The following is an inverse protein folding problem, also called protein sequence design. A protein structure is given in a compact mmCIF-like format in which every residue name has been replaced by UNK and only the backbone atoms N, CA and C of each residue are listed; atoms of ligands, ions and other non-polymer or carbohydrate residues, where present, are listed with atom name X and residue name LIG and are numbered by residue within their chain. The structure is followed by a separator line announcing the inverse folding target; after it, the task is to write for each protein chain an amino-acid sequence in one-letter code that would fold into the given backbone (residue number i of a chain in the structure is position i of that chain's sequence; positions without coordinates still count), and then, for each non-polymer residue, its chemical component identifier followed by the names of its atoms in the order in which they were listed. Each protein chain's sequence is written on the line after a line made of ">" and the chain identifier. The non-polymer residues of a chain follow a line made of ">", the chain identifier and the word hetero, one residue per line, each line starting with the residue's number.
data_IF_890732230212
#
_entry.id   IF_890732230212
#
_cell.length_a   1.000
_cell.length_b   1.000
_cell.length_c   1.000
_cell.angle_alpha   90.00
_cell.angle_beta   90.00
_cell.angle_gamma   90.00
#
_symmetry.space_group_name_H-M   'P 1'
#
loop_
_entity.id
_entity.type
_entity.pdbx_description
1 polymer ?
#
# COMPACT_ATOMS: atom_id res chain seq x y z
N UNK A 1 -20.39 9.95 -37.30
CA UNK A 1 -18.99 10.33 -36.88
C UNK A 1 -19.32 9.22 -36.47
N UNK A 2 -17.88 8.54 -36.42
CA UNK A 2 -17.36 7.09 -35.95
C UNK A 2 -17.15 7.79 -34.53
N UNK A 3 -17.95 6.88 -33.41
CA UNK A 3 -17.51 7.27 -32.37
C UNK A 3 -16.13 6.65 -32.32
N UNK A 4 -15.07 7.65 -31.44
CA UNK A 4 -13.12 7.36 -30.99
C UNK A 4 -13.89 6.66 -29.91
N UNK A 5 -13.48 4.85 -30.38
CA UNK A 5 -13.24 4.08 -29.22
C UNK A 5 -12.29 4.53 -28.16
N UNK A 6 -12.32 4.18 -26.81
CA UNK A 6 -11.25 4.59 -25.80
C UNK A 6 -11.57 3.49 -24.94
N UNK A 7 -10.23 2.98 -24.23
CA UNK A 7 -10.30 2.42 -23.13
C UNK A 7 -10.70 3.48 -21.83
N UNK A 8 -10.99 2.53 -20.77
CA UNK A 8 -11.44 3.02 -19.19
C UNK A 8 -10.13 2.75 -18.23
N UNK A 9 -9.93 3.21 -17.44
CA UNK A 9 -9.00 2.76 -16.51
C UNK A 9 -9.99 3.56 -15.48
N UNK A 10 -10.53 2.18 -14.28
CA UNK A 10 -11.15 2.85 -13.74
C UNK A 10 -10.27 2.37 -11.99
N UNK A 11 -10.80 3.43 -10.95
CA UNK A 11 -10.20 3.67 -10.10
C UNK A 11 -10.90 3.67 -8.74
N UNK A 12 -11.24 3.13 -7.55
CA UNK A 12 -11.81 3.54 -6.40
C UNK A 12 -10.69 4.16 -5.69
N UNK A 13 -9.83 4.26 -5.74
CA UNK A 13 -8.38 4.79 -4.89
C UNK A 13 -8.36 6.25 -5.35
N UNK A 14 -7.76 6.99 -4.66
CA UNK A 14 -7.80 8.50 -5.61
C UNK A 14 -6.20 8.49 -6.09
N UNK A 15 -6.23 10.10 -6.14
CA UNK A 15 -4.52 10.64 -7.01
C UNK A 15 -4.26 11.59 -6.01
N UNK A 16 -4.78 11.73 -4.41
CA UNK A 16 -4.03 12.43 -3.29
C UNK A 16 -3.40 12.13 -3.18
N UNK A 17 -2.73 13.41 -2.70
CA UNK A 17 -1.27 13.57 -1.62
C UNK A 17 -1.47 12.77 -0.56
N UNK A 18 -3.05 12.74 0.02
CA UNK A 18 -3.36 12.52 1.49
C UNK A 18 -3.30 10.91 1.68
N UNK A 19 -3.50 10.28 0.62
CA UNK A 19 -3.81 8.96 0.31
C UNK A 19 -2.87 7.72 0.81
N UNK A 20 -3.07 6.48 0.52
CA UNK A 20 -2.48 5.40 0.90
C UNK A 20 -1.52 4.92 0.28
N UNK A 21 -0.94 4.13 0.21
CA UNK A 21 0.24 3.06 -1.16
C UNK A 21 -0.76 2.90 -2.08
N UNK A 22 -2.25 2.97 -2.22
CA UNK A 22 -3.10 2.78 -3.27
C UNK A 22 -2.99 4.14 -4.18
N UNK A 23 -3.38 5.01 -3.58
CA UNK A 23 -3.05 6.35 -4.15
C UNK A 23 -1.70 6.94 -4.73
N UNK A 24 -0.78 6.73 -3.93
CA UNK A 24 0.77 6.92 -4.41
C UNK A 24 0.80 6.26 -5.71
N UNK A 25 1.02 4.51 -5.52
CA UNK A 25 0.37 3.81 -7.07
C UNK A 25 -0.47 4.52 -8.15
N UNK A 26 -1.30 5.10 -7.96
CA UNK A 26 -2.26 5.48 -9.05
C UNK A 26 -1.35 6.66 -9.68
N UNK A 27 -0.72 7.21 -8.78
CA UNK A 27 0.05 8.69 -9.52
C UNK A 27 0.97 8.55 -10.00
N UNK A 28 2.12 7.09 -10.04
CA UNK A 28 2.78 6.83 -10.67
C UNK A 28 2.45 6.01 -11.72
N UNK A 29 1.17 5.31 -11.89
CA UNK A 29 0.88 4.67 -13.38
C UNK A 29 0.33 6.08 -14.10
N UNK A 30 -0.37 7.70 -13.58
CA UNK A 30 -0.16 8.52 -14.25
C UNK A 30 0.94 9.13 -15.02
N UNK A 31 1.79 9.11 -14.16
CA UNK A 31 3.26 9.71 -14.33
C UNK A 31 3.68 9.19 -15.15
N UNK A 32 3.69 7.62 -15.41
CA UNK A 32 5.25 6.92 -15.85
C UNK A 32 4.39 5.99 -17.29
N UNK A 33 3.02 5.81 -17.05
CA UNK A 33 2.19 4.33 -17.83
C UNK A 33 1.40 5.25 -18.61
N UNK A 34 0.64 6.34 -18.32
CA UNK A 34 -0.37 6.87 -19.07
C UNK A 34 0.04 7.76 -20.49
N UNK A 35 1.00 8.71 -20.05
CA UNK A 35 1.64 8.98 -21.24
C UNK A 35 2.54 8.56 -22.01
N UNK A 36 2.54 7.00 -22.08
CA UNK A 36 3.23 6.09 -23.05
C UNK A 36 1.97 4.91 -23.71
N UNK A 37 0.61 5.36 -23.30
CA UNK A 37 -0.86 4.94 -23.93
C UNK A 37 -0.93 4.65 -25.09
N UNK A 38 -1.34 3.96 -25.93
CA UNK A 38 -0.95 3.85 -27.66
C UNK A 38 -2.56 4.27 -28.23
N UNK A 39 -3.27 3.97 -27.37
CA UNK A 39 -5.54 4.08 -27.49
C UNK A 39 -5.89 5.50 -26.58
N UNK A 40 -6.72 6.26 -27.32
CA UNK A 40 -7.27 6.87 -26.44
C UNK A 40 -8.10 6.71 -25.33
N UNK A 41 -7.88 7.01 -23.97
CA UNK A 41 -8.41 6.33 -22.73
C UNK A 41 -8.98 7.46 -21.83
N UNK A 42 -9.73 7.15 -20.65
CA UNK A 42 -10.15 8.25 -19.99
C UNK A 42 -9.98 7.55 -18.34
N UNK A 43 -9.69 8.20 -17.76
CA UNK A 43 -9.54 8.03 -16.32
C UNK A 43 -10.50 8.50 -15.58
N UNK A 44 -11.07 7.56 -14.64
CA UNK A 44 -12.34 7.30 -13.95
C UNK A 44 -11.95 6.75 -12.40
N UNK A 45 -12.28 8.18 -11.78
CA UNK A 45 -11.83 7.71 -10.29
C UNK A 45 -13.75 7.52 -9.10
N UNK A 46 -13.89 6.07 -8.71
CA UNK A 46 -14.78 6.05 -8.34
C UNK A 46 -14.82 7.00 -7.17
N UNK A 47 -14.83 8.52 -6.81
CA UNK A 47 -15.28 8.98 -5.61
C UNK A 47 -15.01 10.54 -6.22
N UNK A 48 -15.35 11.34 -4.77
CA UNK A 48 -15.55 12.66 -5.13
C UNK A 48 -13.69 13.52 -5.16
N UNK A 49 -13.59 14.27 -5.97
CA UNK A 49 -12.62 14.81 -6.16
C UNK A 49 -11.95 15.55 -4.94
N UNK A 50 -10.63 15.63 -4.19
CA UNK A 50 -10.53 16.27 -3.64
C UNK A 50 -9.50 17.58 -3.42
N UNK A 51 -9.02 18.52 -3.09
CA UNK A 51 -8.56 19.52 -3.12
C UNK A 51 -6.72 19.05 -3.65
N UNK A 52 -5.94 18.07 -3.14
CA UNK A 52 -4.67 17.75 -3.36
C UNK A 52 -4.66 16.55 -4.84
N UNK A 53 -5.56 16.91 -5.18
CA UNK A 53 -6.03 16.39 -6.63
C UNK A 53 -5.44 17.45 -8.17
N UNK A 54 -5.66 18.71 -7.75
CA UNK A 54 -5.71 19.72 -8.47
C UNK A 54 -4.30 19.60 -9.43
N UNK A 55 -3.62 18.89 -9.46
CA UNK A 55 -1.53 18.93 -9.58
C UNK A 55 -1.56 18.09 -10.23
N UNK A 56 -2.89 17.30 -11.12
CA UNK A 56 -2.53 16.00 -11.81
C UNK A 56 -2.51 16.63 -13.84
N UNK A 57 -1.42 16.34 -14.34
CA UNK A 57 -1.70 16.76 -16.02
C UNK A 57 -2.91 16.31 -17.02
N UNK A 58 -3.16 15.32 -16.09
CA UNK A 58 -4.36 14.36 -16.93
C UNK A 58 -5.84 14.51 -16.51
N UNK A 59 -6.85 14.58 -17.87
CA UNK A 59 -7.97 14.72 -17.11
C UNK A 59 -8.22 14.04 -16.53
N UNK A 60 -8.35 13.55 -15.49
CA UNK A 60 -9.72 12.30 -14.22
C UNK A 60 -10.73 13.46 -14.50
N UNK A 61 -11.86 11.88 -14.20
CA UNK A 61 -13.55 12.52 -14.51
C UNK A 61 -13.86 11.41 -13.41
N UNK A 62 -13.99 12.25 -12.26
CA UNK A 62 -14.44 11.63 -10.64
C UNK A 62 -16.26 11.41 -10.78
N UNK A 63 -16.45 10.57 -9.66
CA UNK A 63 -18.00 9.72 -9.79
C UNK A 63 -18.67 11.09 -10.07
N UNK A 64 -18.49 12.16 -9.38
CA UNK A 64 -19.58 13.19 -9.40
C UNK A 64 -19.63 13.89 -10.43
N UNK A 65 -18.73 13.38 -11.95
CA UNK A 65 -19.42 14.01 -13.04
C UNK A 65 -20.36 13.24 -13.46
N UNK A 66 -21.09 14.23 -14.78
CA UNK A 66 -22.27 13.98 -15.16
C UNK A 66 -22.22 13.03 -16.38
N UNK A 67 -21.27 12.51 -16.88
CA UNK A 67 -20.84 11.72 -17.98
C UNK A 67 -20.07 10.36 -17.49
N UNK A 68 -19.84 10.29 -15.67
CA UNK A 68 -19.24 8.92 -15.34
C UNK A 68 -19.27 7.59 -15.85
N UNK A 69 -20.63 7.51 -15.46
CA UNK A 69 -21.55 6.05 -16.11
C UNK A 69 -21.40 5.82 -17.09
N UNK A 70 -21.85 7.12 -18.68
CA UNK A 70 -21.55 6.96 -19.82
C UNK A 70 -20.39 6.77 -20.40
N UNK A 71 -19.32 7.23 -19.96
CA UNK A 71 -18.12 6.92 -20.30
C UNK A 71 -17.41 5.17 -20.12
N UNK A 72 -17.92 5.42 -18.50
CA UNK A 72 -17.63 3.89 -18.09
C UNK A 72 -18.64 2.68 -19.11
N UNK A 73 -20.02 2.83 -19.35
CA UNK A 73 -20.68 2.43 -20.47
C UNK A 73 -19.97 2.50 -21.77
N UNK A 74 -19.58 3.04 -22.14
CA UNK A 74 -19.35 3.09 -23.21
C UNK A 74 -17.79 2.80 -23.91
N UNK A 75 -17.18 2.36 -22.90
CA UNK A 75 -15.67 1.65 -22.73
C UNK A 75 -15.59 0.52 -23.66
N UNK A 76 -14.43 0.56 -24.71
CA UNK A 76 -14.10 -0.85 -25.72
C UNK A 76 -13.15 -1.70 -24.13
N UNK A 77 -12.25 -1.46 -23.52
CA UNK A 77 -11.97 -2.15 -22.24
C UNK A 77 -11.89 -1.22 -21.41
N UNK A 78 -12.25 -2.23 -19.72
CA UNK A 78 -11.79 -1.79 -18.78
C UNK A 78 -10.87 -1.99 -18.01
N UNK A 79 -9.87 -1.17 -17.61
CA UNK A 79 -8.42 -1.52 -16.79
C UNK A 79 -8.82 -0.94 -15.37
N UNK A 80 -9.35 -1.83 -14.29
CA UNK A 80 -8.97 -1.54 -13.08
C UNK A 80 -8.14 -2.08 -12.12
N UNK A 81 -7.41 0.12 -11.90
CA UNK A 81 -6.13 0.06 -11.49
C UNK A 81 -6.25 -0.35 -9.98
N UNK A 82 -7.57 0.20 -9.05
CA UNK A 82 -7.65 -0.41 -7.90
C UNK A 82 -9.25 -0.07 -7.64
N UNK A 83 -9.84 -1.54 -7.10
CA UNK A 83 -11.27 -1.82 -6.89
C UNK A 83 -11.37 -1.75 -5.74
N UNK A 84 -12.48 -1.67 -5.18
CA UNK A 84 -12.82 -2.31 -3.73
C UNK A 84 -12.71 -3.81 -3.78
N UNK A 85 -12.91 -4.31 -2.45
CA UNK A 85 -13.08 -5.86 -2.51
C UNK A 85 -14.40 -6.49 -3.20
N UNK A 86 -15.29 -5.68 -2.68
CA UNK A 86 -16.33 -6.22 -3.51
C UNK A 86 -16.52 -5.57 -4.92
N UNK A 87 -16.83 -6.09 -5.90
CA UNK A 87 -17.33 -5.72 -7.19
C UNK A 87 -18.82 -5.22 -6.78
N UNK A 88 -18.42 -3.58 -7.46
CA UNK A 88 -19.49 -2.79 -7.77
C UNK A 88 -20.73 -3.32 -8.03
N UNK A 89 -22.22 -2.65 -8.41
CA UNK A 89 -22.83 -3.28 -9.74
C UNK A 89 -22.60 -2.41 -10.72
N UNK A 90 -21.85 -1.58 -10.98
CA UNK A 90 -21.07 -0.87 -11.98
C UNK A 90 -20.36 -1.43 -12.68
N UNK A 91 -19.07 -2.41 -12.19
CA UNK A 91 -18.11 -3.23 -12.30
C UNK A 91 -18.75 -4.63 -12.88
N UNK A 92 -19.91 -5.05 -12.23
CA UNK A 92 -20.74 -6.22 -12.42
C UNK A 92 -21.61 -5.27 -13.89
N UNK A 93 -22.11 -5.02 -13.88
CA UNK A 93 -22.70 -4.08 -15.19
C UNK A 93 -21.92 -4.51 -16.75
N UNK A 94 -20.32 -4.14 -16.20
CA UNK A 94 -19.80 -4.49 -17.73
C UNK A 94 -18.70 -5.45 -17.29
N UNK A 95 -19.06 -6.65 -16.87
CA UNK A 95 -18.09 -7.64 -16.70
C UNK A 95 -17.30 -8.16 -17.78
N UNK A 96 -17.94 -7.72 -18.64
CA UNK A 96 -17.47 -8.96 -20.31
C UNK A 96 -16.45 -7.64 -20.76
N UNK A 97 -16.13 -6.58 -20.57
CA UNK A 97 -14.99 -5.61 -20.86
C UNK A 97 -14.45 -5.34 -19.70
N UNK A 98 -13.87 -6.32 -19.15
CA UNK A 98 -12.82 -6.11 -17.58
C UNK A 98 -11.72 -6.99 -18.10
N UNK A 99 -10.73 -5.64 -18.79
CA UNK A 99 -9.41 -6.53 -19.23
C UNK A 99 -8.55 -6.85 -18.35
N UNK A 100 -8.38 -5.78 -17.61
CA UNK A 100 -7.04 -5.75 -16.19
C UNK A 100 -7.88 -5.71 -14.99
N UNK A 101 -7.31 -6.73 -14.45
CA UNK A 101 -7.71 -6.25 -12.47
C UNK A 101 -5.64 -5.98 -11.75
N UNK A 102 -5.93 -5.05 -11.07
CA UNK A 102 -4.57 -4.94 -10.35
C UNK A 102 -5.09 -5.11 -8.60
N UNK A 103 -4.89 -6.37 -8.37
CA UNK A 103 -4.89 -6.55 -6.85
C UNK A 103 -3.44 -5.64 -5.69
N UNK A 104 -3.99 -4.63 -5.13
CA UNK A 104 -3.39 -3.94 -4.01
C UNK A 104 -2.94 -4.79 -2.65
N UNK A 105 -4.05 -5.70 -2.79
CA UNK A 105 -3.80 -6.19 -1.16
C UNK A 105 -4.74 -7.85 -1.43
N UNK A 106 -4.86 -8.70 -0.43
CA UNK A 106 -5.50 -9.98 -0.28
C UNK A 106 -6.56 -9.33 0.97
N UNK A 107 -7.48 -9.81 0.60
CA UNK A 107 -8.37 -9.38 1.35
C UNK A 107 -8.99 -10.57 2.12
N UNK A 108 -8.33 -12.02 1.96
CA UNK A 108 -8.54 -13.01 2.47
C UNK A 108 -7.11 -12.74 3.97
N UNK A 109 -5.65 -12.41 3.21
CA UNK A 109 -5.22 -12.26 3.87
C UNK A 109 -5.30 -11.26 5.26
N UNK A 110 -6.00 -9.82 4.28
CA UNK A 110 -5.96 -9.12 5.28
C UNK A 110 -7.02 -9.30 6.56
N UNK A 111 -8.19 -10.12 6.38
CA UNK A 111 -8.94 -10.42 7.40
C UNK A 111 -8.48 -11.26 8.51
N UNK A 112 -7.59 -12.07 7.96
CA UNK A 112 -6.74 -13.69 9.02
C UNK A 112 -6.24 -12.39 10.04
N UNK A 113 -5.40 -11.55 9.10
CA UNK A 113 -4.81 -10.57 10.10
C UNK A 113 -5.38 -9.66 11.49
N UNK A 114 -6.95 -9.35 10.87
CA UNK A 114 -7.83 -8.81 12.13
C UNK A 114 -8.62 -10.28 13.01
N UNK A 115 -8.22 -11.31 12.56
CA UNK A 115 -8.88 -12.41 13.42
C UNK A 115 -8.15 -12.93 14.59
N UNK A 116 -7.22 -11.87 14.44
CA UNK A 116 -6.10 -12.75 16.04
C UNK A 116 -6.12 -11.80 17.19
N UNK A 117 -7.00 -10.39 17.03
CA UNK A 117 -7.46 -9.86 17.92
C UNK A 117 -8.97 -10.15 18.41
N UNK A 118 -9.63 -11.07 18.40
CA UNK A 118 -10.67 -11.20 18.54
C UNK A 118 -12.17 -10.16 18.30
N UNK A 119 -11.77 -9.16 17.24
CA UNK A 119 -12.66 -7.87 16.80
C UNK A 119 -13.91 -8.77 16.23
N UNK A 120 -14.87 -8.27 16.54
CA UNK A 120 -16.04 -9.36 16.44
C UNK A 120 -16.76 -9.42 15.55
N UNK A 121 -16.68 -7.92 14.99
CA UNK A 121 -17.26 -7.41 14.02
C UNK A 121 -17.21 -7.62 12.30
N UNK A 122 -15.43 -8.34 12.92
CA UNK A 122 -15.29 -8.82 11.27
C UNK A 122 -15.81 -10.35 11.29
N UNK A 123 -16.62 -10.80 11.39
CA UNK A 123 -17.50 -12.28 11.78
C UNK A 123 -18.49 -11.97 9.67
N UNK A 124 -18.80 -10.90 10.08
CA UNK A 124 -19.69 -10.86 9.26
C UNK A 124 -19.14 -10.67 7.52
N UNK A 125 -17.33 -10.89 7.83
CA UNK A 125 -16.89 -10.51 6.14
C UNK A 125 -16.30 -12.41 5.96
N UNK A 126 -16.70 -13.19 6.35
CA UNK A 126 -16.33 -14.39 6.38
C UNK A 126 -17.00 -14.67 4.80
N UNK A 127 -18.05 -14.32 4.38
CA UNK A 127 -18.48 -14.09 2.64
C UNK A 127 -17.70 -13.67 1.36
N UNK A 128 -16.05 -13.23 1.70
CA UNK A 128 -15.72 -12.24 1.09
C UNK A 128 -14.64 -12.27 0.10
N UNK A 129 -14.06 -13.76 0.90
CA UNK A 129 -13.17 -14.90 -0.18
C UNK A 129 -13.93 -15.10 -1.76
N UNK A 130 -15.27 -14.77 -1.35
CA UNK A 130 -16.14 -14.78 -2.66
C UNK A 130 -16.19 -13.35 -4.06
N UNK A 131 -15.98 -12.17 -2.97
CA UNK A 131 -15.52 -11.49 -3.67
C UNK A 131 -14.34 -11.14 -4.69
N UNK A 132 -13.35 -11.31 -3.77
CA UNK A 132 -11.77 -11.49 -4.63
C UNK A 132 -12.19 -12.41 -5.63
N UNK A 133 -12.43 -13.67 -5.35
CA UNK A 133 -12.87 -14.56 -6.86
C UNK A 133 -13.47 -14.27 -7.71
N UNK A 134 -14.51 -13.46 -7.88
CA UNK A 134 -15.58 -12.90 -8.52
C UNK A 134 -14.39 -11.53 -9.21
N UNK A 135 -13.73 -11.33 -9.03
CA UNK A 135 -13.25 -10.29 -9.42
C UNK A 135 -11.93 -11.18 -10.30
N UNK A 136 -11.49 -12.27 -9.79
CA UNK A 136 -10.72 -12.85 -10.79
C UNK A 136 -11.28 -13.89 -11.61
N UNK A 137 -12.72 -13.81 -11.83
CA UNK A 137 -13.01 -14.60 -12.43
C UNK A 137 -13.66 -13.82 -13.68
N UNK A 138 -13.60 -12.49 -13.56
CA UNK A 138 -14.51 -11.55 -14.64
C UNK A 138 -13.18 -11.10 -15.65
N UNK A 139 -12.02 -10.39 -14.69
CA UNK A 139 -10.64 -10.07 -15.38
C UNK A 139 -9.79 -11.30 -16.47
N UNK A 140 -9.87 -10.57 -17.44
CA UNK A 140 -9.42 -11.50 -18.17
C UNK A 140 -8.20 -11.70 -17.81
N UNK A 141 -7.38 -10.56 -17.05
CA UNK A 141 -5.81 -10.70 -16.53
C UNK A 141 -5.83 -10.45 -15.26
N UNK A 142 -5.28 -10.32 -14.22
CA UNK A 142 -4.99 -10.27 -13.12
C UNK A 142 -3.20 -9.90 -12.87
N UNK A 143 -3.41 -8.77 -11.85
CA UNK A 143 -1.87 -8.42 -11.99
C UNK A 143 -1.64 -8.44 -10.57
N UNK A 144 -0.46 -9.03 -9.80
CA UNK A 144 -0.35 -8.63 -8.42
C UNK A 144 0.58 -8.12 -7.92
N UNK A 145 0.50 -7.59 -7.08
CA UNK A 145 1.82 -5.74 -6.82
C UNK A 145 2.57 -6.01 -5.70
N UNK A 146 1.87 -7.38 -5.18
CA UNK A 146 3.06 -7.86 -3.66
C UNK A 146 4.21 -8.14 -3.70
N UNK A 147 5.07 -8.33 -3.16
CA UNK A 147 6.20 -9.19 -3.09
C UNK A 147 6.24 -10.76 -2.57
N UNK A 148 5.05 -10.90 -2.04
CA UNK A 148 4.71 -12.50 -2.00
C UNK A 148 3.62 -13.02 -2.84
N UNK A 149 3.72 -14.24 -2.89
CA UNK A 149 2.01 -14.86 -3.92
C UNK A 149 0.91 -15.03 -2.99
N UNK A 150 -0.18 -14.43 -3.41
CA UNK A 150 -1.60 -14.49 -3.04
C UNK A 150 -1.94 -16.22 -3.09
N UNK A 151 -2.79 -16.55 -2.20
CA UNK A 151 -3.38 -17.97 -2.27
C UNK A 151 -4.13 -18.54 -3.58
N UNK A 152 -4.40 -17.56 -4.36
CA UNK A 152 -5.19 -17.41 -5.61
C UNK A 152 -4.20 -18.03 -6.32
N UNK A 153 -2.55 -17.97 -6.41
CA UNK A 153 -2.17 -18.43 -7.44
C UNK A 153 -1.73 -20.00 -7.83
N UNK A 154 -2.37 -20.59 -7.09
CA UNK A 154 -2.74 -21.66 -7.32
C UNK A 154 -3.96 -22.33 -8.10
N UNK A 155 -4.73 -21.16 -8.88
CA UNK A 155 -6.21 -21.26 -9.01
C UNK A 155 -6.02 -20.77 -10.35
N UNK A 156 -5.40 -19.53 -10.22
CA UNK A 156 -5.76 -18.52 -11.24
C UNK A 156 -4.08 -18.13 -12.09
N UNK A 157 -4.07 -18.04 -13.10
CA UNK A 157 -3.13 -17.71 -14.04
C UNK A 157 -3.00 -15.66 -13.53
N UNK A 158 -2.02 -15.25 -12.30
CA UNK A 158 -2.06 -14.14 -12.16
C UNK A 158 -0.42 -13.28 -11.91
N UNK A 159 -0.13 -12.13 -12.92
CA UNK A 159 0.79 -12.07 -13.49
C UNK A 159 1.31 -11.02 -12.06
N UNK A 160 2.36 -11.64 -11.70
CA UNK A 160 3.26 -10.87 -11.17
C UNK A 160 4.05 -9.42 -11.24
N UNK A 161 3.84 -8.46 -10.81
CA UNK A 161 4.66 -7.05 -11.29
C UNK A 161 4.57 -6.31 -9.95
N UNK A 162 5.67 -6.34 -8.79
CA UNK A 162 5.48 -5.76 -7.45
C UNK A 162 5.76 -4.31 -7.98
N UNK A 163 5.53 -3.63 -6.82
CA UNK A 163 5.62 -2.25 -7.03
C UNK A 163 6.98 -1.87 -6.89
N UNK A 164 7.55 -0.33 -7.34
CA UNK A 164 8.39 -0.19 -7.17
C UNK A 164 9.10 0.80 -5.92
N UNK A 165 10.09 0.84 -5.68
CA UNK A 165 10.53 2.03 -5.00
C UNK A 165 11.82 2.74 -5.24
N UNK A 166 12.16 4.16 -5.63
CA UNK A 166 13.16 4.54 -5.68
C UNK A 166 13.94 4.78 -4.48
N UNK A 167 15.00 4.52 -4.33
CA UNK A 167 15.73 5.16 -3.21
C UNK A 167 16.32 6.56 -3.48
N UNK A 168 16.13 7.35 -2.66
CA UNK A 168 16.43 8.76 -3.20
C UNK A 168 17.77 9.51 -1.76
N UNK A 169 18.09 8.14 -0.79
CA UNK A 169 18.86 8.55 0.49
C UNK A 169 19.35 7.84 0.61
N UNK A 170 20.95 7.88 1.31
CA UNK A 170 21.83 7.42 1.22
C UNK A 170 21.43 6.05 2.95
N UNK A 171 20.61 6.15 3.54
CA UNK A 171 20.25 5.43 4.62
C UNK A 171 20.77 6.10 5.78
N UNK A 172 21.68 6.86 6.16
CA UNK A 172 22.05 7.10 7.38
C UNK A 172 21.63 6.51 8.22
N UNK A 173 22.18 5.67 9.09
CA UNK A 173 21.67 4.99 10.58
C UNK A 173 21.53 6.35 11.39
N UNK A 174 20.33 6.36 12.52
CA UNK A 174 19.82 7.07 13.09
C UNK A 174 20.15 6.85 14.48
N UNK A 175 20.99 7.04 15.33
CA UNK A 175 21.30 6.59 16.77
C UNK A 175 19.89 6.65 17.39
N UNK A 176 18.51 7.52 17.76
CA UNK A 176 17.89 6.96 18.17
C UNK A 176 17.16 5.39 18.53
N UNK A 177 17.16 5.69 19.72
CA UNK A 177 16.14 4.27 20.07
C UNK A 177 14.49 4.35 20.00
N UNK A 178 14.21 5.47 19.85
CA UNK A 178 12.46 5.87 19.83
C UNK A 178 12.40 5.28 18.76
N UNK A 179 10.92 4.39 18.61
CA UNK A 179 10.38 3.94 17.48
C UNK A 179 9.33 4.70 17.03
N UNK A 180 9.11 4.58 15.44
CA UNK A 180 8.05 5.19 14.51
C UNK A 180 7.41 4.59 13.66
N UNK A 181 6.33 4.99 13.91
CA UNK A 181 5.22 4.37 13.51
C UNK A 181 4.32 5.37 12.17
N UNK A 182 4.25 4.94 11.17
CA UNK A 182 4.25 5.52 9.78
C UNK A 182 3.27 4.80 9.00
N UNK A 183 2.17 4.31 9.51
CA UNK A 183 0.81 3.63 8.80
C UNK A 183 -0.39 4.14 9.16
N UNK A 184 -1.21 3.59 8.48
CA UNK A 184 -2.83 3.48 9.06
C UNK A 184 -2.82 2.95 9.97
N UNK A 185 -3.30 3.31 11.81
CA UNK A 185 -3.76 2.61 12.25
C UNK A 185 -4.98 1.51 12.02
N UNK A 186 -4.73 0.61 11.63
CA UNK A 186 -5.55 -0.73 11.73
C UNK A 186 -4.23 -2.19 12.14
N UNK A 187 -5.52 -2.96 12.45
CA UNK A 187 -5.19 -4.35 13.56
C UNK A 187 -3.73 -4.66 12.19
N UNK A 188 -4.14 -5.05 11.31
CA UNK A 188 -2.81 -6.03 10.92
C UNK A 188 -1.42 -5.08 10.87
N UNK A 189 -1.87 -3.85 10.76
CA UNK A 189 -0.51 -2.99 10.93
C UNK A 189 0.10 -3.15 12.48
N UNK A 190 -0.86 -3.82 13.57
CA UNK A 190 -0.10 -3.78 14.65
C UNK A 190 0.13 -2.73 15.55
N UNK A 191 -0.93 -1.77 15.25
CA UNK A 191 -0.18 -0.87 16.30
C UNK A 191 -0.23 -0.45 17.91
N UNK A 192 -0.62 -2.32 18.53
CA UNK A 192 -0.65 -2.21 19.93
C UNK A 192 0.85 -3.06 20.17
N UNK A 193 1.61 -3.40 19.67
CA UNK A 193 3.01 -3.90 20.17
C UNK A 193 3.86 -2.41 20.41
N UNK A 194 3.16 -1.29 20.25
CA UNK A 194 3.93 0.24 21.33
C UNK A 194 3.30 0.53 21.96
N UNK A 195 2.56 -0.49 22.67
CA UNK A 195 1.77 0.37 23.97
C UNK A 195 2.70 0.15 24.76
N UNK A 196 3.26 0.87 26.05
CA UNK A 196 4.59 1.37 26.56
C UNK A 196 5.76 1.23 26.40
N UNK A 197 5.98 1.61 24.73
CA UNK A 197 6.84 2.21 24.03
C UNK A 197 6.95 3.92 23.40
N UNK A 198 7.89 4.01 24.08
CA UNK A 198 8.47 5.86 23.74
C UNK A 198 8.43 5.94 21.92
N UNK A 199 7.37 6.04 21.71
CA UNK A 199 7.16 6.27 19.79
C UNK A 199 6.07 6.97 19.35
N UNK A 200 6.44 7.57 18.21
CA UNK A 200 5.96 8.98 17.42
C UNK A 200 4.93 8.05 16.44
N UNK A 201 3.89 8.80 16.30
CA UNK A 201 2.48 8.28 15.67
C UNK A 201 2.17 9.28 14.26
N UNK A 202 2.99 8.89 12.86
CA UNK A 202 2.62 9.36 12.00
C UNK A 202 0.95 8.74 10.73
N UNK A 203 0.01 8.74 11.22
CA UNK A 203 -1.23 8.42 11.28
C UNK A 203 -2.26 9.29 10.98
N UNK A 204 -3.51 9.18 10.73
CA UNK A 204 -4.61 9.50 10.77
C UNK A 204 -5.24 9.50 12.62
N UNK A 205 -5.70 11.37 12.92
CA UNK A 205 -5.70 11.27 14.09
C UNK A 205 -7.06 11.00 14.56
N UNK A 206 -8.27 10.56 13.65
CA UNK A 206 -9.16 10.13 14.09
C UNK A 206 -9.25 8.43 14.60
N UNK A 207 -8.59 7.87 13.32
CA UNK A 207 -8.03 6.39 13.97
C UNK A 207 -7.34 6.42 14.99
N UNK A 208 -6.34 7.03 14.99
CA UNK A 208 -5.65 7.16 16.63
C UNK A 208 -6.06 7.16 17.89
N UNK A 209 -7.47 8.21 17.70
CA UNK A 209 -8.25 8.54 18.82
C UNK A 209 -9.20 7.07 19.05
N UNK A 210 -9.66 6.64 17.80
CA UNK A 210 -10.61 5.38 18.07
C UNK A 210 -9.49 4.11 19.04
N UNK A 211 -8.07 3.94 18.42
CA UNK A 211 -7.70 2.97 19.37
C UNK A 211 -7.69 3.17 20.87
N UNK A 212 -7.18 5.02 21.16
CA UNK A 212 -6.82 5.13 22.84
C UNK A 212 -8.26 5.16 23.40
N UNK A 213 -9.45 5.12 22.60
CA UNK A 213 -11.13 5.32 23.00
C UNK A 213 -11.31 4.08 23.69
N UNK A 214 -11.67 3.58 22.70
CA UNK A 214 -12.07 2.10 22.27
C UNK A 214 -11.54 0.75 22.53
N UNK A 215 -10.29 0.62 22.66
CA UNK A 215 -9.21 -0.24 22.53
C UNK A 215 -8.34 -0.29 23.83
N UNK A 216 -8.53 1.08 24.71
CA UNK A 216 -7.97 1.51 25.80
C UNK A 216 -6.39 1.16 25.73
N UNK A 217 -5.71 1.68 24.59
CA UNK A 217 -3.99 2.15 24.50
C UNK A 217 -3.83 3.53 25.00
N UNK A 218 -2.72 3.17 25.37
CA UNK A 218 -2.12 4.80 26.39
C UNK A 218 -0.96 5.00 25.46
N UNK A 219 -1.47 5.75 23.90
CA UNK A 219 -0.98 6.57 23.21
C UNK A 219 -0.45 7.83 23.78
N UNK A 220 0.28 8.49 23.85
CA UNK A 220 0.95 9.90 23.69
C UNK A 220 0.60 10.75 22.83
N UNK A 221 -0.53 11.59 23.10
CA UNK A 221 -1.16 12.30 22.05
C UNK A 221 0.25 13.62 21.08
N UNK A 222 0.74 13.75 21.88
CA UNK A 222 2.16 14.84 22.03
C UNK A 222 2.93 14.36 20.51
N UNK A 223 2.87 13.01 20.45
CA UNK A 223 4.17 12.22 19.96
C UNK A 223 3.05 11.81 18.67
N UNK A 224 2.12 12.03 18.39
CA UNK A 224 1.01 12.12 17.17
C UNK A 224 1.17 13.65 15.94
N UNK A 225 1.91 12.89 15.12
CA UNK A 225 1.74 13.42 13.97
C UNK A 225 0.72 13.21 12.55
N UNK A 226 -0.01 14.53 12.52
CA UNK A 226 -1.51 13.56 11.42
C UNK A 226 -1.46 13.50 10.26
N UNK A 227 -1.04 12.52 9.72
CA UNK A 227 -0.86 12.00 8.47
C UNK A 227 -1.32 12.77 7.02
N UNK A 228 -0.43 13.41 6.17
CA UNK A 228 -0.16 13.96 5.16
C UNK A 228 1.20 13.75 4.50
N UNK A 229 0.61 13.04 3.52
CA UNK A 229 2.05 12.66 2.31
C UNK A 229 2.59 13.92 2.08
N UNK A 230 2.44 15.02 1.71
CA UNK A 230 3.48 16.49 1.91
C UNK A 230 4.40 16.49 3.43
N UNK A 231 4.03 15.80 4.40
CA UNK A 231 4.40 15.69 5.72
C UNK A 231 5.37 14.69 5.88
N UNK A 232 5.15 13.92 5.05
CA UNK A 232 6.39 12.44 5.33
C UNK A 232 7.64 12.42 5.33
N UNK A 233 7.69 12.98 4.24
CA UNK A 233 9.19 13.89 4.47
C UNK A 233 9.92 14.02 5.16
N UNK A 234 9.40 15.26 5.91
CA UNK A 234 9.36 16.35 7.16
C UNK A 234 9.73 14.66 8.30
N UNK A 235 8.70 14.04 8.51
CA UNK A 235 8.75 12.92 9.36
C UNK A 235 9.67 12.34 9.51
N UNK A 236 9.68 11.84 7.85
CA UNK A 236 11.08 10.22 8.27
C UNK A 236 12.71 11.06 8.34
N UNK A 237 12.95 12.50 7.83
CA UNK A 237 13.97 13.07 8.27
C UNK A 237 14.20 13.34 9.71
N UNK A 238 13.82 13.36 10.88
CA UNK A 238 13.65 13.37 12.12
C UNK A 238 14.83 12.66 12.64
N UNK A 239 15.50 13.17 13.18
CA UNK A 239 17.10 12.41 13.93
C UNK A 239 16.80 12.21 15.48
N UNK A 240 15.38 12.12 15.81
CA UNK A 240 14.89 11.99 17.09
C UNK A 240 14.60 10.56 17.45
N UNK A 241 13.97 9.66 15.98
CA UNK A 241 13.76 8.45 15.79
C UNK A 241 14.52 7.79 15.19
N UNK A 242 15.03 6.43 15.51
CA UNK A 242 15.75 5.49 14.54
C UNK A 242 15.51 3.97 14.23
N UNK A 243 14.23 3.75 15.20
CA UNK A 243 13.61 2.04 14.90
C UNK A 243 12.50 2.26 14.11
N UNK A 244 11.98 1.80 13.01
CA UNK A 244 10.93 1.72 12.30
C UNK A 244 10.05 0.51 12.59
N UNK A 245 8.57 0.77 13.26
CA UNK A 245 7.76 -0.35 13.49
C UNK A 245 7.36 -0.79 12.08
N UNK A 246 7.99 -1.84 11.54
CA UNK A 246 7.29 -2.34 10.70
C UNK A 246 6.89 -4.03 10.21
N UNK A 247 6.86 -4.59 12.09
CA UNK A 247 6.41 -5.28 12.12
C UNK A 247 4.34 -5.92 11.56
N UNK A 248 4.14 -5.50 10.54
CA UNK A 248 3.30 -5.08 9.97
C UNK A 248 2.28 -7.12 9.99
N UNK A 249 1.27 -7.36 10.33
CA UNK A 249 1.12 -8.98 10.44
C UNK A 249 0.66 -9.38 8.66
N UNK A 250 0.11 -8.02 8.15
CA UNK A 250 0.42 -8.30 7.12
C UNK A 250 1.26 -6.95 6.32
N UNK A 251 1.37 -7.53 5.03
CA UNK A 251 1.92 -6.02 4.17
C UNK A 251 2.59 -6.95 2.74
N UNK A 252 1.39 -5.95 1.92
CA UNK A 252 1.61 -6.84 0.16
C UNK A 252 2.81 -6.36 -0.47
N UNK A 253 3.39 -5.28 -0.29
CA UNK A 253 4.90 -4.42 -0.25
C UNK A 253 5.58 -3.70 0.54
N UNK A 254 4.65 -2.37 1.39
CA UNK A 254 5.23 -2.05 2.55
C UNK A 254 6.09 -0.41 1.86
N UNK A 255 5.92 0.08 1.30
CA UNK A 255 6.12 1.41 1.06
C UNK A 255 6.69 1.81 2.01
N UNK A 256 6.27 2.33 3.05
CA UNK A 256 6.34 2.41 4.62
C UNK A 256 7.96 1.87 5.18
N UNK A 257 8.11 0.59 4.66
CA UNK A 257 9.16 0.03 5.30
C UNK A 257 10.54 0.29 4.20
N UNK A 258 9.98 0.26 3.14
CA UNK A 258 11.50 1.20 2.18
C UNK A 258 11.55 2.60 2.71
N UNK A 259 10.95 3.26 2.33
CA UNK A 259 11.10 4.42 3.09
C UNK A 259 12.12 4.85 4.68
N UNK A 260 11.51 3.80 5.56
CA UNK A 260 12.05 3.69 6.92
C UNK A 260 13.57 3.86 6.10
N UNK A 261 13.76 2.62 5.80
CA UNK A 261 15.16 2.11 5.25
C UNK A 261 16.20 3.25 4.39
N UNK A 262 15.59 3.98 3.69
CA UNK A 262 15.87 5.16 2.79
C UNK A 262 16.52 5.90 3.48
N UNK A 263 15.53 6.88 4.95
CA UNK A 263 15.93 7.57 5.80
C UNK A 263 16.59 7.36 6.80
N UNK A 264 17.54 5.64 6.59
CA UNK A 264 18.14 5.33 8.43
C UNK A 264 17.74 4.61 9.69
N UNK A 265 15.74 4.64 9.17
CA UNK A 265 15.00 4.05 10.16
C UNK A 265 15.46 2.20 10.25
N UNK A 266 16.04 1.99 11.47
CA UNK A 266 16.25 0.68 11.48
C UNK A 266 14.88 -0.22 11.56
N UNK A 267 14.53 -1.23 10.64
CA UNK A 267 12.86 -1.44 10.89
C UNK A 267 13.09 -2.72 11.43
N UNK A 268 12.00 -3.02 12.48
CA UNK A 268 11.17 -4.02 13.16
C UNK A 268 10.38 -4.76 12.10
N UNK A 269 10.76 -5.67 11.20
CA UNK A 269 10.00 -6.40 10.28
C UNK A 269 9.27 -7.30 10.56
N UNK A 270 8.26 -7.74 10.26
CA UNK A 270 7.53 -9.18 9.97
C UNK A 270 7.85 -9.98 9.53
N UNK A 271 7.70 -11.31 10.55
CA UNK A 271 8.79 -12.32 9.85
C UNK A 271 8.58 -13.52 8.58
N UNK A 272 7.03 -13.04 8.16
CA UNK A 272 6.29 -13.08 7.21
C UNK A 272 6.50 -11.80 5.67
N UNK A 273 7.38 -10.94 6.51
CA UNK A 273 7.78 -10.07 5.30
C UNK A 273 8.65 -10.63 4.45
N UNK A 274 8.98 -10.68 3.12
CA UNK A 274 10.27 -11.15 2.62
C UNK A 274 11.11 -12.20 3.53
N UNK A 275 11.02 -13.66 4.16
CA UNK A 275 11.46 -13.86 4.78
C UNK A 275 12.32 -14.63 4.13
N UNK A 276 12.91 -14.33 2.92
CA UNK A 276 14.03 -14.77 2.47
C UNK A 276 15.53 -14.26 2.86
N UNK A 277 15.08 -13.12 3.31
CA UNK A 277 16.17 -12.17 3.29
C UNK A 277 17.01 -12.24 5.01
N UNK A 278 18.15 -12.66 5.31
CA UNK A 278 18.61 -12.79 6.67
C UNK A 278 18.72 -11.50 6.91
N UNK A 279 17.87 -11.33 8.00
CA UNK A 279 17.74 -10.03 8.84
C UNK A 279 17.43 -10.43 10.05
N UNK A 280 17.88 -10.21 11.26
CA UNK A 280 17.48 -10.50 12.63
C UNK A 280 16.75 -10.15 13.47
N UNK A 281 16.24 -8.56 13.00
CA UNK A 281 14.86 -7.91 13.54
C UNK A 281 13.70 -8.26 13.19
N UNK A 282 13.20 -9.55 13.54
CA UNK A 282 11.70 -9.97 13.00
C UNK A 282 11.00 -10.03 14.12
N UNK A 283 9.66 -9.50 14.28
CA UNK A 283 8.66 -10.13 15.60
C UNK A 283 7.06 -10.05 14.49
N UNK A 284 6.28 -11.08 14.84
CA UNK A 284 4.73 -10.84 14.66
C UNK A 284 3.76 -11.24 15.73
N UNK A 285 4.68 -11.14 16.96
CA UNK A 285 3.60 -10.82 18.38
C UNK A 285 4.45 -9.49 18.90
N UNK A 286 3.75 -9.53 19.84
CA UNK A 286 3.71 -8.32 20.67
C UNK A 286 5.11 -8.52 22.07
N UNK A 287 5.53 -10.27 22.42
CA UNK A 287 6.19 -10.36 23.59
C UNK A 287 7.92 -10.50 22.41
N UNK A 288 7.14 -10.99 20.95
CA UNK A 288 8.41 -10.97 20.32
C UNK A 288 8.96 -9.52 20.16
N UNK A 289 8.03 -8.58 19.39
CA UNK A 289 8.93 -6.98 18.98
C UNK A 289 9.23 -6.44 20.35
N UNK A 290 8.92 -6.39 21.57
CA UNK A 290 9.55 -6.26 22.74
C UNK A 290 10.77 -6.70 22.85
N UNK A 291 10.91 -7.68 22.94
CA UNK A 291 12.47 -8.67 22.73
C UNK A 291 13.28 -7.88 22.36
N UNK A 292 12.91 -7.99 20.24
CA UNK A 292 13.37 -7.73 19.11
C UNK A 292 13.81 -6.16 20.01
N UNK A 293 13.14 -5.27 20.28
CA UNK A 293 13.22 -3.86 20.54
C UNK A 293 14.56 -3.41 21.19
N UNK A 294 14.00 -4.08 22.16
CA UNK A 294 15.62 -4.24 23.63
C UNK A 294 17.01 -4.48 23.17
N UNK A 295 16.71 -5.67 22.23
CA UNK A 295 18.07 -6.17 22.04
C UNK A 295 18.74 -5.01 20.65
N UNK A 296 17.69 -4.44 19.69
CA UNK A 296 18.13 -3.28 19.09
C UNK A 296 18.94 -1.94 20.04
N UNK A 297 18.14 -2.28 21.32
CA UNK A 297 18.62 -0.43 21.70
C UNK A 297 19.90 -0.77 22.33
N UNK A 298 20.07 -1.50 21.92
CA UNK A 298 21.80 -1.91 22.69
C UNK A 298 22.88 -2.09 20.71
N UNK A 299 22.20 -2.06 19.83
CA UNK A 299 22.89 -2.29 18.80
C UNK A 299 24.09 -0.97 18.13
N UNK A 300 25.24 -0.38 17.96
CA UNK A 300 25.83 0.44 17.83
C UNK A 300 25.35 1.22 16.55
N UNK A 301 25.20 2.07 15.88
CA UNK A 301 25.11 2.98 14.75
C UNK A 301 26.00 2.02 14.14
N UNK A 302 26.86 1.82 13.79
CA UNK A 302 27.65 1.21 13.25
C UNK A 302 27.16 -0.55 12.55
N UNK A 303 26.59 -0.60 13.08
CA UNK A 303 25.65 -2.29 13.30
C UNK A 303 24.72 -2.07 12.46
N UNK A 304 23.76 -0.52 13.17
CA UNK A 304 22.51 -0.67 12.36
C UNK A 304 22.79 0.24 10.76
N UNK A 305 24.05 0.53 10.81
CA UNK A 305 24.04 0.96 9.11
C UNK A 305 24.44 -0.21 8.32
N UNK A 306 25.45 -0.76 9.11
CA UNK A 306 25.76 -2.31 8.15
C UNK A 306 24.36 -3.42 7.26
N UNK A 307 23.50 -3.40 8.77
CA UNK A 307 22.39 -3.78 8.76
C UNK A 307 21.35 -3.14 7.88
N UNK A 308 21.10 -1.67 7.28
CA UNK A 308 20.58 -0.92 6.70
C UNK A 308 21.26 -1.28 5.46
N UNK A 309 22.13 -1.18 5.08
CA UNK A 309 23.00 -1.49 3.22
C UNK A 309 22.77 -3.39 3.11
N UNK A 310 22.58 -4.04 3.63
CA UNK A 310 22.29 -5.37 3.74
C UNK A 310 21.05 -5.33 3.49
N UNK A 311 20.02 -4.68 3.86
CA UNK A 311 18.71 -4.49 3.64
C UNK A 311 18.33 -3.68 2.29
N UNK A 312 18.67 -2.77 1.96
CA UNK A 312 19.05 -1.71 1.24
C UNK A 312 19.55 -2.43 -0.70
N UNK A 313 20.79 -3.53 -0.02
CA UNK A 313 21.03 -4.11 -1.50
C UNK A 313 20.54 -4.97 -1.86
N UNK A 314 19.47 -5.75 -1.19
CA UNK A 314 18.29 -6.80 -1.41
C UNK A 314 17.16 -6.25 -2.01
N UNK A 315 16.52 -4.77 -1.25
CA UNK A 315 15.85 -4.02 -1.64
C UNK A 315 15.62 -3.06 -3.33
N UNK A 316 17.04 -3.22 -3.83
CA UNK A 316 17.67 -2.48 -4.56
C UNK A 316 16.90 -3.38 -6.18
N UNK A 317 16.87 -4.57 -6.22
CA UNK A 317 15.98 -5.39 -7.47
C UNK A 317 14.55 -4.17 -7.79
N UNK A 318 13.74 -3.64 -6.73
CA UNK A 318 12.64 -2.84 -6.80
C UNK A 318 12.85 -1.64 -7.26
N UNK A 319 13.76 -1.19 -7.13
CA UNK A 319 14.68 0.14 -7.64
C UNK A 319 14.54 0.33 -9.26
N UNK A 320 13.44 -0.32 -9.97
CA UNK A 320 13.61 0.10 -11.37
C UNK A 320 12.24 0.22 -12.19
N UNK A 321 11.91 1.57 -11.66
CA UNK A 321 10.71 2.38 -12.27
C UNK A 321 10.53 2.16 -13.25
N UNK A 322 11.10 2.12 -14.09
CA UNK A 322 11.24 2.12 -15.98
C UNK A 322 10.76 0.38 -16.42
N UNK A 323 11.63 -0.55 -15.88
CA UNK A 323 10.95 -1.76 -15.95
C UNK A 323 9.50 -2.07 -15.65
N UNK A 324 9.43 -1.29 -14.49
CA UNK A 324 7.95 -1.68 -13.78
C UNK A 324 7.45 -0.90 -15.05
N UNK A 325 7.08 -0.15 -15.08
CA UNK A 325 6.26 1.04 -16.30
C UNK A 325 5.99 0.08 -18.02
N UNK A 326 7.02 -0.34 -18.27
CA UNK A 326 7.65 -1.25 -19.77
C UNK A 326 6.47 -2.22 -19.35
N UNK A 327 6.57 -3.08 -18.41
CA UNK A 327 6.11 -4.19 -17.73
C UNK A 327 4.45 -4.07 -18.22
N UNK A 328 3.79 -2.87 -17.42
CA UNK A 328 2.47 -2.75 -17.80
C UNK A 328 1.83 -2.32 -19.16
N UNK A 329 2.88 -1.54 -19.36
CA UNK A 329 2.67 -1.07 -21.09
C UNK A 329 2.71 -2.20 -22.18
N UNK A 330 3.00 -3.28 -22.02
CA UNK A 330 3.06 -4.47 -22.65
C UNK A 330 1.63 -5.34 -22.50
N UNK A 331 1.17 -5.28 -21.52
CA UNK A 331 0.26 -5.15 -20.97
C UNK A 331 -1.23 -4.78 -21.57
N UNK A 332 -1.38 -3.31 -21.40
CA UNK A 332 -1.95 -2.44 -21.96
C UNK A 332 -2.15 -2.32 -23.34
N UNK A 333 -0.93 -2.53 -24.08
CA UNK A 333 -0.91 -1.92 -25.44
C UNK A 333 -1.25 -3.56 -26.36
N UNK A 334 -1.36 -4.79 -25.77
CA UNK A 334 -1.74 -6.14 -26.35
C UNK A 334 -3.27 -6.08 -26.77
#
# INVERSE_FOLDING_TARGET
>A
MSSIEYDVYYSTGGVSNIGGGSDVWVRHWIEEIAPKLNKPFKLLIDRDMLQSDEDIDIQVIYRNHPDFYRLLDGAEKIHILHGYYEPTKVILDNADKIETNIMHCSLYKSLRAHEDLGLSWLKHFSAEDSWEREMLDIAKKTIWIGLDKTIYHHNYDIIDIPNFYEFKQDGIAVESNRVGFCSRMETRKAPHFLNDIDSYFFTNVEHFAWWRENLNYDFDKSKLFQFQYKNLQKFLQRDDWGISHSAHIYEPFGYSIFQAIDYGKLPILSEDWLPNIVYPYRASTKEKFEKVYEEICDVSVATRQALLQHLKSHLSEYDNKKDWANKYLEIYNS
#
